data_IF_266813945664
#
_entry.id   IF_266813945664
#
_cell.length_a   1.000
_cell.length_b   1.000
_cell.length_c   1.000
_cell.angle_alpha   90.00
_cell.angle_beta   90.00
_cell.angle_gamma   90.00
#
_symmetry.space_group_name_H-M   'P 1'
#
loop_
_entity.id
_entity.type
_entity.pdbx_description
1 polymer ?
#
# COMPACT_ATOMS: atom_id res chain seq x y z
N UNK A 1 -13.70 -8.84 -25.25
CA UNK A 1 -14.42 -9.40 -24.59
C UNK A 1 -13.29 -9.65 -23.09
N UNK A 2 -13.42 -8.29 -22.29
CA UNK A 2 -12.65 -8.32 -21.10
C UNK A 2 -13.19 -8.17 -20.10
N UNK A 3 -12.66 -9.66 -19.16
CA UNK A 3 -12.86 -10.06 -17.87
C UNK A 3 -13.23 -8.96 -17.38
N UNK A 4 -14.09 -8.11 -16.72
CA UNK A 4 -13.76 -7.48 -15.62
C UNK A 4 -14.43 -8.91 -14.71
N UNK A 5 -13.82 -9.43 -13.56
CA UNK A 5 -14.55 -9.85 -12.20
C UNK A 5 -13.71 -9.67 -11.35
N UNK A 6 -14.02 -8.96 -10.62
CA UNK A 6 -13.97 -8.90 -9.14
C UNK A 6 -15.50 -8.71 -8.20
N UNK A 7 -15.74 -9.04 -7.48
CA UNK A 7 -16.83 -8.52 -6.61
C UNK A 7 -18.41 -8.82 -6.68
N UNK A 8 -18.94 -8.61 -7.73
CA UNK A 8 -20.27 -8.74 -8.05
C UNK A 8 -21.26 -9.91 -7.19
N UNK A 9 -20.65 -10.92 -6.56
CA UNK A 9 -22.07 -11.70 -6.03
C UNK A 9 -22.04 -11.53 -4.51
N UNK A 10 -21.38 -10.62 -3.93
CA UNK A 10 -20.98 -10.52 -2.45
C UNK A 10 -21.92 -9.16 -2.43
N UNK A 11 -22.03 -8.43 -3.24
CA UNK A 11 -22.96 -6.77 -3.60
C UNK A 11 -24.65 -7.42 -3.26
N UNK A 12 -24.57 -8.45 -4.58
CA UNK A 12 -25.69 -9.15 -4.58
C UNK A 12 -26.95 -9.99 -3.53
N UNK A 13 -25.52 -10.01 -2.33
CA UNK A 13 -26.21 -11.26 -1.46
C UNK A 13 -26.46 -10.61 -0.20
N UNK A 14 -25.66 -9.41 -0.12
CA UNK A 14 -25.81 -8.14 1.29
C UNK A 14 -26.99 -7.19 0.42
N UNK A 15 -27.16 -7.07 -0.55
CA UNK A 15 -28.24 -6.32 -1.26
C UNK A 15 -29.87 -6.78 -1.16
N UNK A 16 -30.08 -7.85 -1.13
CA UNK A 16 -31.03 -8.58 -0.77
C UNK A 16 -31.91 -8.53 0.44
N UNK A 17 -31.40 -7.43 1.61
CA UNK A 17 -32.06 -7.19 2.64
C UNK A 17 -32.20 -5.78 3.09
N UNK A 18 -31.85 -4.64 2.29
CA UNK A 18 -31.59 -3.10 2.32
C UNK A 18 -31.64 -2.48 1.08
N UNK A 19 -33.07 -1.64 0.96
CA UNK A 19 -33.13 -1.05 0.14
C UNK A 19 -32.01 -0.10 -0.13
N UNK A 20 -31.58 -0.09 -1.81
CA UNK A 20 -31.46 0.86 -3.16
C UNK A 20 -30.13 1.90 -1.85
N UNK A 21 -29.17 1.72 -1.97
CA UNK A 21 -27.93 2.44 -1.71
C UNK A 21 -27.47 3.34 -2.77
N UNK A 22 -27.55 4.58 -2.98
CA UNK A 22 -27.04 5.56 -4.04
C UNK A 22 -25.23 5.61 -4.32
N UNK A 23 -24.78 5.04 -3.30
CA UNK A 23 -23.20 5.17 -3.70
C UNK A 23 -22.92 3.96 -4.27
N UNK A 24 -23.28 3.09 -4.95
CA UNK A 24 -23.08 2.21 -5.54
C UNK A 24 -23.64 1.89 -6.96
N UNK A 25 -24.38 2.83 -6.96
CA UNK A 25 -24.52 3.56 -8.28
C UNK A 25 -23.83 4.45 -8.87
N UNK A 26 -23.20 5.31 -7.96
CA UNK A 26 -22.48 6.47 -8.70
C UNK A 26 -20.66 5.65 -8.84
N UNK A 27 -20.28 4.72 -7.95
CA UNK A 27 -19.19 4.22 -8.52
C UNK A 27 -19.20 3.11 -9.99
N UNK A 28 -20.51 3.03 -9.85
CA UNK A 28 -20.97 2.41 -11.33
C UNK A 28 -20.68 3.41 -12.63
N UNK A 29 -21.17 4.17 -12.35
CA UNK A 29 -21.43 5.12 -13.72
C UNK A 29 -20.02 6.06 -14.00
N UNK A 30 -19.25 6.33 -12.85
CA UNK A 30 -17.69 6.77 -12.98
C UNK A 30 -17.08 5.37 -13.57
N UNK A 31 -17.10 4.85 -13.17
CA UNK A 31 -16.04 3.30 -14.26
C UNK A 31 -16.88 3.47 -15.64
N UNK A 32 -17.66 3.95 -15.74
CA UNK A 32 -18.22 4.04 -17.50
C UNK A 32 -17.90 5.48 -18.05
N UNK A 33 -17.49 6.20 -17.34
CA UNK A 33 -17.43 7.68 -17.82
C UNK A 33 -16.44 7.83 -18.55
N UNK A 34 -15.37 7.07 -17.61
CA UNK A 34 -13.52 6.77 -18.00
C UNK A 34 -13.80 6.07 -18.85
N UNK A 35 -13.89 4.82 -19.23
CA UNK A 35 -14.30 3.94 -20.03
C UNK A 35 -15.06 4.27 -21.21
N UNK A 36 -15.79 5.34 -21.96
CA UNK A 36 -16.17 5.98 -22.95
C UNK A 36 -15.46 7.64 -23.18
N UNK A 37 -14.44 7.88 -22.81
CA UNK A 37 -14.31 8.96 -23.50
C UNK A 37 -12.86 9.09 -24.18
N UNK A 38 -13.44 9.80 -25.03
CA UNK A 38 -12.76 9.76 -26.70
C UNK A 38 -11.05 10.13 -26.40
N UNK A 39 -10.90 10.66 -25.24
CA UNK A 39 -9.49 10.77 -25.38
C UNK A 39 -8.84 9.77 -24.88
N UNK A 40 -9.02 9.03 -24.23
CA UNK A 40 -8.87 8.02 -23.73
C UNK A 40 -8.37 6.72 -24.79
N UNK A 41 -9.53 6.29 -25.62
CA UNK A 41 -9.11 6.17 -26.80
C UNK A 41 -8.24 6.43 -27.88
N UNK A 42 -8.45 7.55 -27.60
CA UNK A 42 -7.01 8.17 -28.91
C UNK A 42 -5.97 8.42 -28.50
N UNK A 43 -5.42 8.23 -26.99
CA UNK A 43 -3.88 8.02 -26.10
C UNK A 43 -3.39 6.77 -26.71
N UNK A 44 -4.47 5.69 -26.59
CA UNK A 44 -4.12 4.17 -27.08
C UNK A 44 -3.38 4.03 -28.07
N UNK A 45 -4.09 4.66 -29.35
CA UNK A 45 -3.92 4.85 -30.99
C UNK A 45 -2.36 5.38 -30.81
N UNK A 46 -2.33 6.40 -30.00
CA UNK A 46 -1.33 7.34 -30.25
C UNK A 46 0.25 6.87 -29.50
N UNK A 47 0.39 5.95 -28.37
CA UNK A 47 0.96 5.32 -27.96
C UNK A 47 1.95 4.30 -28.70
N UNK A 48 0.42 3.25 -29.53
CA UNK A 48 0.93 2.62 -30.42
C UNK A 48 1.48 2.70 -31.47
N UNK A 49 1.24 3.47 -32.14
CA UNK A 49 2.18 4.54 -33.11
C UNK A 49 3.52 4.88 -32.92
N UNK A 50 3.45 5.57 -31.89
CA UNK A 50 4.71 6.17 -30.81
C UNK A 50 5.84 5.37 -30.79
N UNK A 51 5.49 3.77 -30.07
CA UNK A 51 6.41 3.00 -29.77
C UNK A 51 7.01 2.11 -30.95
N UNK A 52 6.06 2.34 -32.02
CA UNK A 52 6.77 1.56 -33.52
C UNK A 52 7.91 2.49 -34.36
N UNK A 53 7.64 4.13 -34.18
CA UNK A 53 8.43 4.63 -34.38
C UNK A 53 9.81 5.04 -33.41
N UNK A 54 10.17 4.72 -31.87
CA UNK A 54 10.26 4.64 -31.52
C UNK A 54 12.05 3.77 -31.77
N UNK A 55 10.97 2.68 -31.96
CA UNK A 55 12.14 1.32 -31.71
C UNK A 55 12.87 0.97 -33.67
N UNK A 56 12.81 2.19 -34.23
CA UNK A 56 13.60 2.31 -35.35
C UNK A 56 14.51 3.27 -34.74
N UNK A 57 14.81 4.20 -33.48
CA UNK A 57 15.89 4.83 -33.43
C UNK A 57 16.56 5.06 -32.26
N UNK A 58 16.69 3.71 -32.15
CA UNK A 58 17.59 3.29 -30.76
C UNK A 58 18.62 2.56 -30.95
N UNK A 59 19.51 3.30 -32.20
CA UNK A 59 20.70 1.72 -32.83
C UNK A 59 21.63 3.28 -32.99
N UNK A 60 21.51 4.35 -32.71
CA UNK A 60 22.74 5.24 -32.62
C UNK A 60 22.35 6.69 -31.60
N UNK A 61 23.13 6.52 -30.39
CA UNK A 61 23.03 7.82 -29.66
C UNK A 61 24.56 7.65 -28.80
N UNK A 62 25.49 8.92 -28.52
CA UNK A 62 26.67 8.18 -27.80
C UNK A 62 26.74 8.64 -26.54
N UNK A 63 27.26 7.72 -26.04
CA UNK A 63 27.48 8.14 -24.54
C UNK A 63 28.40 8.89 -24.14
N UNK A 64 27.57 10.36 -23.64
CA UNK A 64 28.75 10.91 -22.64
C UNK A 64 28.25 10.40 -20.93
N UNK A 65 29.79 10.31 -20.63
CA UNK A 65 29.77 10.53 -18.93
C UNK A 65 29.99 11.74 -18.69
N UNK A 66 29.11 11.84 -18.02
CA UNK A 66 29.06 13.12 -16.79
C UNK A 66 29.02 12.68 -15.31
N UNK A 67 29.87 12.26 -14.42
CA UNK A 67 29.60 11.86 -13.29
C UNK A 67 28.48 12.01 -12.05
N UNK A 68 27.62 11.47 -11.85
CA UNK A 68 27.10 11.52 -10.45
C UNK A 68 27.11 9.76 -9.86
N UNK A 69 27.84 10.32 -8.56
CA UNK A 69 27.94 8.56 -8.01
C UNK A 69 26.86 8.15 -7.69
N UNK A 70 26.76 6.98 -8.24
CA UNK A 70 25.79 6.12 -8.26
C UNK A 70 25.99 5.71 -6.56
N UNK A 71 25.26 5.86 -5.56
CA UNK A 71 25.26 5.24 -4.47
C UNK A 71 24.58 3.85 -4.92
N UNK A 72 25.93 2.57 -4.99
CA UNK A 72 25.28 1.47 -5.22
C UNK A 72 25.12 1.38 -3.71
N UNK A 73 23.82 0.86 -3.02
CA UNK A 73 23.13 0.16 -2.35
C UNK A 73 23.58 -1.11 -2.31
N UNK A 74 24.77 -1.36 -1.20
CA UNK A 74 25.66 -2.71 -1.26
C UNK A 74 24.25 -3.62 -1.28
N UNK A 75 24.20 -4.76 -2.24
CA UNK A 75 23.35 -5.87 -1.83
C UNK A 75 23.18 -6.31 -0.82
N UNK A 76 22.59 -6.68 0.23
CA UNK A 76 23.03 -7.00 1.40
C UNK A 76 22.81 -8.53 1.65
N UNK A 77 23.78 -9.13 2.83
CA UNK A 77 23.95 -10.36 2.51
C UNK A 77 22.94 -11.47 3.59
N UNK A 78 21.85 -11.34 2.65
CA UNK A 78 20.75 -12.26 3.95
C UNK A 78 21.05 -13.85 4.27
N UNK A 79 21.16 -13.95 5.68
CA UNK A 79 21.12 -15.55 5.79
C UNK A 79 19.42 -16.19 5.93
N UNK A 80 20.05 -17.03 6.00
CA UNK A 80 18.58 -18.48 5.78
C UNK A 80 18.10 -18.30 7.49
N UNK A 81 16.84 -18.02 7.81
CA UNK A 81 16.44 -18.02 9.36
C UNK A 81 17.07 -19.82 9.74
N UNK A 82 17.31 -20.04 11.18
CA UNK A 82 17.18 -21.34 11.37
C UNK A 82 15.92 -21.34 12.95
N UNK A 83 15.56 -20.74 13.12
CA UNK A 83 14.75 -20.94 14.09
C UNK A 83 12.92 -20.18 13.88
N UNK A 84 12.68 -19.68 12.32
CA UNK A 84 11.62 -19.25 11.79
C UNK A 84 11.16 -19.55 10.75
N UNK A 85 10.28 -19.41 9.79
CA UNK A 85 10.50 -19.51 8.29
C UNK A 85 10.69 -18.35 7.69
N UNK A 86 10.70 -17.30 8.05
CA UNK A 86 11.11 -16.07 7.40
C UNK A 86 11.99 -15.04 8.48
N UNK A 87 12.90 -14.35 7.86
CA UNK A 87 13.42 -12.95 8.16
C UNK A 87 13.28 -11.82 7.40
N UNK A 88 13.51 -10.75 7.78
CA UNK A 88 13.27 -9.64 7.01
C UNK A 88 14.41 -8.98 7.80
N UNK A 89 15.65 -8.44 6.82
CA UNK A 89 16.86 -8.25 7.15
C UNK A 89 17.87 -8.98 8.13
N UNK A 90 17.61 -10.01 7.89
CA UNK A 90 17.78 -11.15 9.23
C UNK A 90 17.43 -11.20 10.41
N UNK A 91 16.49 -10.35 10.34
CA UNK A 91 15.62 -9.56 12.10
C UNK A 91 14.51 -10.52 12.24
N UNK A 92 14.16 -11.69 13.30
CA UNK A 92 13.00 -12.32 13.45
C UNK A 92 11.82 -12.37 14.39
N UNK A 93 10.97 -12.33 14.56
CA UNK A 93 10.26 -11.84 16.06
C UNK A 93 11.12 -12.51 17.26
N UNK A 94 10.58 -12.21 18.42
CA UNK A 94 11.26 -12.18 19.59
C UNK A 94 12.71 -11.60 19.96
N UNK A 95 13.22 -11.32 18.58
CA UNK A 95 14.34 -10.39 18.93
C UNK A 95 14.27 -9.40 19.75
N UNK A 96 15.41 -8.93 20.80
CA UNK A 96 14.81 -7.29 20.97
C UNK A 96 15.31 -6.31 19.93
N UNK A 97 14.62 -5.31 20.40
CA UNK A 97 14.54 -3.82 20.05
C UNK A 97 16.17 -3.41 20.15
N UNK A 98 16.66 -3.77 21.37
CA UNK A 98 18.55 -3.51 21.33
C UNK A 98 19.10 -3.82 20.28
N UNK A 99 18.63 -5.48 19.68
CA UNK A 99 19.48 -6.18 18.97
C UNK A 99 19.27 -5.38 17.15
N UNK A 100 18.05 -4.93 17.01
CA UNK A 100 17.62 -4.85 16.11
C UNK A 100 18.05 -3.10 15.76
N UNK A 101 18.07 -2.41 16.60
CA UNK A 101 18.65 -0.90 16.73
C UNK A 101 20.07 -1.15 16.25
N UNK A 102 21.06 -2.33 17.12
CA UNK A 102 22.34 -2.55 16.70
C UNK A 102 22.74 -2.93 15.33
N UNK A 103 21.82 -3.52 14.27
CA UNK A 103 21.93 -3.82 13.14
C UNK A 103 21.20 -2.93 12.41
N UNK A 104 20.31 -2.31 12.89
CA UNK A 104 19.42 -1.52 11.85
C UNK A 104 19.33 0.69 12.39
N UNK A 105 19.75 0.21 13.28
CA UNK A 105 20.32 2.17 13.38
C UNK A 105 19.03 2.47 14.02
N UNK A 106 19.19 3.95 14.32
CA UNK A 106 17.77 4.39 14.81
C UNK A 106 16.88 3.77 13.61
N UNK A 107 15.48 4.41 14.48
CA UNK A 107 14.36 3.96 13.44
C UNK A 107 14.23 6.13 12.90
N UNK A 108 13.89 6.01 11.86
CA UNK A 108 14.06 7.21 10.91
C UNK A 108 12.03 8.02 11.47
N UNK A 109 11.01 6.77 11.63
CA UNK A 109 9.77 6.81 12.28
C UNK A 109 9.40 5.97 12.74
N UNK A 110 8.32 6.69 14.09
CA UNK A 110 7.47 5.84 14.73
C UNK A 110 6.30 6.06 14.36
N UNK A 111 4.94 5.19 13.91
CA UNK A 111 3.57 5.46 14.33
C UNK A 111 2.51 4.72 14.70
N UNK A 112 1.25 4.69 15.45
CA UNK A 112 0.46 3.97 15.91
C UNK A 112 -0.10 3.37 14.73
N UNK A 113 -0.07 2.19 14.85
CA UNK A 113 -0.53 0.92 13.77
C UNK A 113 -2.01 0.32 14.24
N UNK A 114 -2.73 -0.31 13.62
CA UNK A 114 -3.87 -1.20 13.63
C UNK A 114 -4.18 -1.90 14.97
N UNK A 115 -2.75 -2.59 15.52
CA UNK A 115 -2.87 -3.68 16.76
C UNK A 115 -2.67 -2.59 17.68
N UNK A 116 -2.97 -1.22 17.80
CA UNK A 116 -2.73 -0.15 19.14
C UNK A 116 -1.03 -0.30 19.56
N UNK A 117 -0.28 -0.81 18.73
CA UNK A 117 1.16 -0.41 18.81
C UNK A 117 1.94 0.69 18.15
N UNK A 118 3.20 0.49 17.41
CA UNK A 118 4.05 1.10 16.40
C UNK A 118 4.77 0.48 15.97
N UNK A 119 4.53 1.16 14.45
CA UNK A 119 5.31 0.53 13.37
C UNK A 119 6.48 1.44 13.44
N UNK A 120 7.95 0.96 13.59
CA UNK A 120 8.88 1.77 13.43
C UNK A 120 10.06 1.74 12.24
N UNK A 121 9.80 2.63 11.74
CA UNK A 121 10.38 2.70 9.67
C UNK A 121 11.94 2.53 10.07
N UNK A 122 12.79 1.61 9.06
CA UNK A 122 14.01 1.39 9.36
C UNK A 122 14.55 1.62 7.74
N UNK A 123 15.24 2.81 7.36
CA UNK A 123 15.51 2.69 5.91
C UNK A 123 17.08 3.52 5.74
N UNK A 124 17.50 3.38 4.88
CA UNK A 124 18.44 4.31 4.03
C UNK A 124 17.84 5.11 3.22
N UNK A 125 17.10 6.80 3.56
CA UNK A 125 16.81 7.04 2.33
C UNK A 125 15.85 6.38 1.82
N UNK A 126 14.83 5.83 2.19
CA UNK A 126 14.08 4.89 1.92
C UNK A 126 14.75 3.28 0.92
N UNK A 127 15.84 3.28 0.91
CA UNK A 127 16.63 2.20 0.45
C UNK A 127 16.55 0.79 1.90
N UNK A 128 16.34 0.03 1.45
CA UNK A 128 16.01 -1.15 2.63
C UNK A 128 15.27 -1.24 3.38
N UNK A 129 14.18 -0.41 2.83
CA UNK A 129 12.70 0.12 3.61
C UNK A 129 12.39 -1.77 4.36
N UNK A 130 11.98 -1.01 6.18
CA UNK A 130 11.57 -2.34 6.63
C UNK A 130 10.55 -1.48 7.56
N UNK A 131 9.28 -2.22 8.26
CA UNK A 131 8.74 -1.49 9.48
C UNK A 131 9.30 -2.80 10.68
N UNK A 132 9.46 -2.64 11.80
CA UNK A 132 8.99 -3.70 12.89
C UNK A 132 8.32 -2.67 13.78
N UNK A 133 7.43 -3.89 14.34
CA UNK A 133 6.75 -3.74 15.82
C UNK A 133 7.09 -4.27 17.02
N UNK A 134 7.43 -3.81 17.86
CA UNK A 134 7.95 -4.15 19.73
C UNK A 134 6.43 -3.94 20.33
N UNK A 135 6.30 -5.43 21.10
CA UNK A 135 5.63 -5.88 22.08
C UNK A 135 6.14 -4.61 23.27
N UNK A 136 5.35 -4.89 24.70
CA UNK A 136 5.90 -4.02 25.47
C UNK A 136 7.04 -4.64 26.37
N UNK A 137 7.55 -5.41 25.91
CA UNK A 137 9.06 -6.04 27.00
C UNK A 137 10.05 -5.82 25.73
N UNK A 138 9.70 -5.06 24.60
CA UNK A 138 10.73 -4.37 23.43
C UNK A 138 11.33 -5.71 22.85
N UNK A 139 10.03 -6.64 22.47
CA UNK A 139 10.40 -7.33 21.66
C UNK A 139 9.55 -7.75 19.97
N UNK A 140 10.15 -7.93 19.25
CA UNK A 140 9.99 -8.05 18.02
C UNK A 140 8.28 -8.83 17.97
N UNK A 141 7.59 -8.23 17.38
CA UNK A 141 6.19 -8.65 17.96
C UNK A 141 5.38 -8.88 16.08
N UNK A 142 6.27 -7.86 15.11
CA UNK A 142 5.88 -7.70 13.79
C UNK A 142 6.53 -7.14 12.87
N UNK A 143 6.84 -7.72 11.76
CA UNK A 143 7.42 -7.20 10.65
C UNK A 143 7.34 -6.74 9.41
N UNK A 144 7.27 -5.87 8.46
CA UNK A 144 7.15 -5.98 7.31
C UNK A 144 7.84 -5.39 6.31
N UNK A 145 7.99 -5.82 4.86
CA UNK A 145 9.09 -5.39 4.01
C UNK A 145 8.24 -5.79 2.73
N UNK A 146 8.47 -4.47 1.64
CA UNK A 146 8.17 -5.18 0.06
C UNK A 146 9.18 -4.36 -0.35
N UNK A 147 10.36 -4.64 -0.21
CA UNK A 147 12.26 -4.46 -0.54
C UNK A 147 12.85 -5.97 -0.60
N UNK A 148 13.57 -6.25 -1.55
CA UNK A 148 14.52 -7.23 -1.41
C UNK A 148 15.09 -7.65 -0.21
N UNK A 149 14.19 -7.80 0.71
CA UNK A 149 14.91 -7.83 2.26
C UNK A 149 14.71 -9.37 3.09
N UNK A 150 13.59 -9.90 1.88
CA UNK A 150 13.35 -11.21 2.58
C UNK A 150 13.81 -12.37 2.08
N UNK A 151 14.16 -13.36 3.83
CA UNK A 151 14.95 -14.53 3.36
C UNK A 151 14.06 -15.80 4.25
N UNK A 152 14.34 -16.81 3.61
CA UNK A 152 12.88 -17.73 4.16
C UNK A 152 14.17 -19.07 3.96
N UNK A 153 13.92 -20.44 4.99
CA UNK A 153 14.64 -21.62 4.58
C UNK A 153 13.55 -22.07 3.62
N UNK A 154 12.54 -21.52 3.11
CA UNK A 154 11.68 -22.27 1.51
C UNK A 154 12.09 -21.54 0.90
N UNK A 155 13.14 -20.55 0.45
CA UNK A 155 13.09 -19.72 -1.17
C UNK A 155 12.23 -18.99 -1.32
N UNK A 156 11.08 -18.82 -0.49
CA UNK A 156 10.33 -17.44 -0.62
C UNK A 156 11.02 -16.24 -0.85
N UNK A 157 10.40 -15.24 -1.68
CA UNK A 157 11.66 -14.08 -1.41
C UNK A 157 10.74 -13.03 -2.70
N UNK A 158 11.48 -11.87 -2.63
CA UNK A 158 10.83 -10.81 -3.63
C UNK A 158 10.77 -11.37 -4.98
N UNK A 159 9.61 -11.01 -5.92
CA UNK A 159 9.43 -12.26 -7.27
C UNK A 159 9.42 -13.49 -7.05
N UNK A 160 9.21 -14.09 -6.37
CA UNK A 160 8.63 -15.54 -5.68
C UNK A 160 7.28 -16.10 -6.55
N UNK A 161 6.91 -16.51 -7.70
CA UNK A 161 5.25 -16.58 -8.22
C UNK A 161 4.52 -17.23 -6.99
N UNK A 162 3.46 -17.00 -6.98
CA UNK A 162 2.20 -17.34 -6.09
C UNK A 162 1.77 -19.39 -6.04
N UNK A 163 2.21 -19.61 -7.04
CA UNK A 163 2.30 -21.21 -7.31
C UNK A 163 3.14 -21.84 -6.03
N UNK A 164 4.64 -21.36 -6.37
CA UNK A 164 6.14 -21.50 -5.80
C UNK A 164 5.50 -21.16 -4.15
N UNK A 165 4.73 -20.21 -4.25
CA UNK A 165 4.36 -19.96 -2.55
C UNK A 165 3.49 -21.01 -1.86
N UNK A 166 2.82 -21.61 -2.45
CA UNK A 166 1.59 -22.34 -2.33
C UNK A 166 2.41 -23.80 -2.33
N UNK A 167 3.29 -24.20 -3.18
CA UNK A 167 4.13 -25.69 -2.76
C UNK A 167 4.67 -25.53 -1.82
N UNK A 168 5.18 -24.57 -0.97
CA UNK A 168 6.18 -24.46 0.14
C UNK A 168 5.38 -24.07 1.14
N UNK A 169 4.46 -23.26 0.93
CA UNK A 169 3.77 -23.16 2.41
C UNK A 169 2.35 -24.02 2.89
N UNK A 170 2.07 -24.58 1.55
CA UNK A 170 0.74 -25.25 1.79
C UNK A 170 -0.45 -24.43 1.35
N UNK A 171 -1.74 -24.76 1.78
CA UNK A 171 -2.84 -23.90 1.52
C UNK A 171 -3.11 -22.55 2.39
N UNK A 172 -3.41 -21.53 1.84
CA UNK A 172 -3.79 -20.28 2.58
C UNK A 172 -4.80 -20.46 3.36
N UNK A 173 -5.05 -19.60 4.51
CA UNK A 173 -6.40 -19.12 5.14
C UNK A 173 -7.51 -18.41 4.41
N UNK A 174 -8.16 -19.14 4.47
CA UNK A 174 -9.95 -18.49 4.57
C UNK A 174 -10.16 -17.64 5.19
N UNK A 175 -9.91 -17.67 6.45
CA UNK A 175 -10.34 -17.10 7.73
C UNK A 175 -9.79 -16.92 8.86
N UNK A 176 -9.73 -16.14 9.44
CA UNK A 176 -8.90 -16.25 11.11
C UNK A 176 -10.00 -15.72 12.00
N UNK A 177 -9.84 -16.97 13.17
CA UNK A 177 -11.12 -17.32 14.33
C UNK A 177 -9.87 -16.07 15.92
N UNK A 178 -11.10 -15.56 15.76
CA UNK A 178 -10.86 -14.55 17.05
C UNK A 178 -11.56 -15.00 17.95
N UNK A 179 -11.53 -15.84 19.27
CA UNK A 179 -12.68 -16.11 20.19
C UNK A 179 -13.68 -17.16 19.97
N UNK A 180 -14.75 -16.37 19.94
CA UNK A 180 -16.27 -16.58 18.99
C UNK A 180 -16.48 -16.22 17.42
N UNK A 181 -15.47 -15.39 17.03
CA UNK A 181 -15.73 -14.19 15.82
C UNK A 181 -14.78 -14.93 14.97
N UNK A 182 -15.31 -15.49 13.28
CA UNK A 182 -14.50 -15.81 12.06
C UNK A 182 -14.63 -15.19 11.61
N UNK A 183 -13.49 -14.22 11.29
CA UNK A 183 -13.26 -13.06 10.26
C UNK A 183 -12.66 -13.92 8.72
N UNK A 184 -14.03 -13.81 7.93
CA UNK A 184 -13.58 -14.21 6.62
C UNK A 184 -12.99 -13.55 5.77
N UNK A 185 -11.79 -14.01 5.32
CA UNK A 185 -11.15 -13.12 4.26
C UNK A 185 -12.15 -13.64 2.55
N UNK A 186 -11.81 -12.61 1.52
CA UNK A 186 -12.59 -12.66 0.17
C UNK A 186 -11.61 -13.80 -0.34
N UNK A 187 -12.26 -14.36 -1.58
CA UNK A 187 -11.73 -15.34 -2.17
C UNK A 187 -10.87 -14.52 -3.07
N UNK A 188 -11.14 -13.73 -3.94
CA UNK A 188 -10.07 -12.95 -4.77
C UNK A 188 -9.36 -11.78 -4.55
N UNK A 189 -8.49 -11.70 -3.45
CA UNK A 189 -7.28 -10.71 -2.90
C UNK A 189 -6.09 -10.83 -3.73
N UNK A 190 -5.72 -9.69 -3.48
CA UNK A 190 -4.01 -9.79 -4.24
C UNK A 190 -2.94 -10.09 -2.63
N UNK A 191 -3.71 -10.71 -1.73
CA UNK A 191 -2.53 -11.66 -0.66
C UNK A 191 -3.10 -12.48 0.04
N UNK A 192 -2.04 -13.29 0.43
CA UNK A 192 -2.56 -14.24 1.03
C UNK A 192 -2.21 -14.41 2.49
N UNK A 193 -3.17 -15.14 3.20
CA UNK A 193 -2.55 -15.39 4.85
C UNK A 193 -2.27 -16.31 4.75
N UNK A 194 -1.09 -17.39 5.62
CA UNK A 194 -0.81 -18.41 6.34
C UNK A 194 -0.57 -18.18 7.74
N UNK A 195 -1.52 -19.35 8.49
CA UNK A 195 -0.77 -19.49 9.80
C UNK A 195 0.18 -20.19 9.90
N UNK A 196 1.73 -19.77 10.44
CA UNK A 196 3.05 -20.72 10.48
C UNK A 196 3.65 -20.68 11.94
N UNK A 197 3.63 -22.23 12.82
CA UNK A 197 4.32 -21.91 14.39
C UNK A 197 3.44 -20.62 14.74
N UNK A 198 3.90 -19.79 15.73
CA UNK A 198 2.76 -18.71 16.83
C UNK A 198 3.02 -17.59 15.40
N UNK A 199 2.75 -17.50 14.60
CA UNK A 199 2.77 -16.21 13.53
C UNK A 199 1.50 -16.28 12.27
N UNK A 200 1.23 -15.52 11.77
CA UNK A 200 0.49 -14.96 10.98
C UNK A 200 1.55 -14.01 9.97
N UNK A 201 1.46 -14.97 8.91
CA UNK A 201 2.21 -14.41 7.32
C UNK A 201 1.39 -13.77 6.10
N UNK A 202 0.94 -12.63 6.01
CA UNK A 202 0.83 -12.27 4.79
C UNK A 202 1.40 -12.13 4.03
N UNK A 203 1.56 -12.48 2.71
CA UNK A 203 2.17 -12.57 1.53
C UNK A 203 1.52 -11.57 0.10
N UNK A 204 1.96 -10.69 0.30
CA UNK A 204 1.28 -9.73 -0.80
C UNK A 204 2.01 -9.83 -2.45
N UNK A 205 0.79 -10.05 -3.73
CA UNK A 205 1.23 -10.10 -4.75
C UNK A 205 1.22 -9.33 -6.09
N UNK A 206 1.75 -8.84 -7.29
CA UNK A 206 1.01 -8.47 -8.58
C UNK A 206 0.54 -8.65 -9.29
N UNK A 207 -0.70 -8.91 -9.10
CA UNK A 207 -1.48 -9.40 -10.20
C UNK A 207 -1.14 -9.06 -11.05
N UNK A 208 -0.79 -7.49 -11.90
CA UNK A 208 -0.17 -7.23 -13.40
C UNK A 208 1.23 -7.82 -13.21
N UNK A 209 2.01 -8.50 -12.60
CA UNK A 209 3.45 -9.28 -13.24
C UNK A 209 3.37 -10.93 -12.58
N UNK A 210 2.35 -11.66 -13.13
CA UNK A 210 2.44 -12.91 -13.08
C UNK A 210 2.04 -13.40 -11.65
N UNK A 211 1.42 -12.48 -10.66
CA UNK A 211 1.23 -13.22 -9.11
C UNK A 211 2.47 -13.29 -8.09
N UNK A 212 3.30 -12.77 -8.84
CA UNK A 212 4.96 -12.79 -7.90
C UNK A 212 5.15 -12.08 -6.54
N UNK A 213 5.22 -12.14 -5.42
CA UNK A 213 5.51 -11.56 -4.20
C UNK A 213 6.08 -10.50 -4.54
N UNK A 214 5.14 -9.40 -3.80
CA UNK A 214 5.37 -7.88 -3.63
C UNK A 214 6.25 -7.53 -2.16
N UNK A 215 5.61 -7.89 -1.49
CA UNK A 215 6.21 -7.30 0.05
C UNK A 215 5.53 -8.65 0.83
N UNK A 216 5.84 -8.56 2.28
CA UNK A 216 5.27 -9.58 3.05
C UNK A 216 5.48 -8.77 5.01
N UNK A 217 4.49 -9.11 5.17
CA UNK A 217 4.10 -9.01 6.76
C UNK A 217 3.93 -9.96 7.77
N UNK A 218 4.70 -10.20 8.46
CA UNK A 218 4.87 -11.42 9.57
C UNK A 218 4.24 -10.59 10.89
N UNK A 219 2.98 -11.59 11.33
CA UNK A 219 2.86 -10.66 12.71
C UNK A 219 2.39 -11.88 14.11
N UNK A 220 3.15 -11.67 14.74
CA UNK A 220 3.19 -12.65 16.03
C UNK A 220 1.66 -13.04 16.44
N UNK A 221 1.50 -14.32 16.62
CA UNK A 221 0.09 -14.45 16.91
C UNK A 221 -0.57 -14.17 17.93
N UNK A 222 0.09 -13.81 18.63
CA UNK A 222 -0.77 -13.05 20.67
C UNK A 222 -1.04 -11.45 20.13
N UNK A 223 0.07 -10.92 19.00
CA UNK A 223 -0.59 -9.70 18.18
C UNK A 223 -2.20 -9.66 17.37
N UNK A 224 -2.16 -10.37 16.88
CA UNK A 224 -3.08 -10.46 16.10
C UNK A 224 -4.25 -10.79 16.98
N UNK A 225 -3.98 -11.96 17.48
CA UNK A 225 -5.23 -12.54 18.44
C UNK A 225 -5.78 -11.27 19.54
N UNK A 226 -5.13 -10.50 19.46
CA UNK A 226 -5.58 -9.45 21.08
C UNK A 226 -6.29 -8.04 20.11
N UNK A 227 -5.98 -8.02 19.01
CA UNK A 227 -6.46 -7.08 18.08
C UNK A 227 -8.14 -7.35 18.15
N UNK A 228 -8.53 -5.75 18.95
CA UNK A 228 -10.12 -6.13 19.39
C UNK A 228 -11.33 -6.49 18.45
N UNK A 229 -11.25 -6.02 17.28
CA UNK A 229 -12.28 -6.12 16.12
C UNK A 229 -11.37 -5.94 14.41
N UNK A 230 -12.22 -5.74 13.72
CA UNK A 230 -11.86 -5.60 12.26
C UNK A 230 -11.34 -4.55 12.23
N UNK A 231 -11.73 -3.80 12.25
CA UNK A 231 -11.47 -2.11 12.41
C UNK A 231 -10.69 -2.01 14.05
N UNK A 232 -9.92 -1.22 14.34
CA UNK A 232 -9.13 -0.71 15.15
C UNK A 232 -10.11 1.25 15.05
N UNK A 233 -10.19 1.54 16.62
CA UNK A 233 -10.85 2.42 16.82
C UNK A 233 -10.32 3.25 16.57
N UNK A 234 -10.80 4.52 16.12
CA UNK A 234 -10.12 5.96 15.43
C UNK A 234 -9.44 6.44 16.81
N UNK A 235 -8.56 6.88 17.09
CA UNK A 235 -7.86 7.84 17.63
C UNK A 235 -7.22 9.28 16.68
N UNK A 236 -6.37 10.31 17.11
CA UNK A 236 -6.02 10.80 16.48
C UNK A 236 -4.37 10.44 16.51
N UNK A 237 -4.15 9.69 16.83
CA UNK A 237 -2.46 8.94 16.96
C UNK A 237 -2.77 7.82 15.91
N UNK A 238 -3.84 7.01 15.64
CA UNK A 238 -4.23 6.06 14.83
C UNK A 238 -4.57 6.79 13.74
N UNK A 239 -5.14 7.86 13.31
CA UNK A 239 -5.36 9.08 12.41
C UNK A 239 -4.00 9.12 11.51
N UNK A 240 -3.23 9.66 12.28
CA UNK A 240 -1.76 10.36 12.05
C UNK A 240 -0.62 9.21 11.58
N UNK A 241 -0.66 8.06 12.45
CA UNK A 241 -0.43 6.54 12.19
C UNK A 241 -0.67 6.37 10.93
N UNK A 242 -1.64 6.22 10.43
CA UNK A 242 -1.56 5.90 9.11
C UNK A 242 -1.27 6.30 7.72
N UNK A 243 -1.74 7.93 8.15
CA UNK A 243 -1.24 9.22 7.13
C UNK A 243 0.56 8.78 7.13
N UNK A 244 1.31 8.54 8.16
CA UNK A 244 2.70 8.11 8.05
C UNK A 244 3.04 7.24 7.54
N UNK A 245 2.62 6.25 7.83
CA UNK A 245 2.97 5.09 7.05
C UNK A 245 2.94 4.79 5.74
N UNK A 246 1.33 5.20 5.03
CA UNK A 246 1.16 5.71 4.01
C UNK A 246 2.02 6.33 2.97
N UNK A 247 2.26 7.16 3.65
CA UNK A 247 3.30 7.89 3.17
C UNK A 247 4.89 7.53 3.35
N UNK A 248 5.47 6.51 4.00
CA UNK A 248 6.53 6.27 4.37
C UNK A 248 6.40 4.68 2.81
N UNK A 249 5.42 4.14 2.81
CA UNK A 249 5.45 2.71 2.08
C UNK A 249 5.00 3.45 0.67
N UNK A 250 4.66 4.77 0.07
CA UNK A 250 4.27 5.18 -1.02
C UNK A 250 5.98 5.73 -1.24
N UNK A 251 7.05 6.27 -0.96
CA UNK A 251 7.94 6.40 -1.03
C UNK A 251 9.23 5.22 -1.00
N UNK A 252 8.63 4.10 0.08
CA UNK A 252 9.69 3.05 -0.16
C UNK A 252 9.42 2.08 -1.80
N UNK A 253 7.83 2.15 -2.76
CA UNK A 253 7.87 2.11 -3.63
C UNK A 253 8.68 3.09 -5.06
N UNK A 254 8.29 4.26 -4.56
CA UNK A 254 9.56 4.98 -5.60
C UNK A 254 10.53 4.92 -5.46
N UNK A 255 11.17 4.68 -4.56
CA UNK A 255 13.20 4.21 -4.37
C UNK A 255 12.88 3.08 -4.62
N UNK A 256 12.21 2.30 -4.46
CA UNK A 256 12.53 1.12 -5.12
C UNK A 256 12.30 0.75 -6.64
N UNK A 257 11.68 1.87 -7.01
CA UNK A 257 11.26 2.01 -8.55
C UNK A 257 12.65 3.60 -9.53
N UNK A 258 13.34 3.58 -8.91
CA UNK A 258 14.24 4.54 -9.22
C UNK A 258 14.10 5.96 -8.87
N UNK A 259 12.79 6.36 -8.71
CA UNK A 259 11.97 7.36 -8.13
C UNK A 259 12.62 8.73 -7.33
N UNK A 260 12.68 9.33 -6.83
CA UNK A 260 12.99 10.39 -6.05
C UNK A 260 12.07 10.06 -4.65
N UNK A 261 12.03 10.02 -3.50
CA UNK A 261 11.41 10.42 -2.57
C UNK A 261 10.46 11.56 -2.68
N UNK A 262 9.47 11.58 -2.15
CA UNK A 262 8.45 12.37 -2.37
C UNK A 262 8.45 13.44 -0.65
N UNK A 263 8.53 14.64 -0.61
CA UNK A 263 8.48 15.62 0.61
C UNK A 263 7.08 15.50 1.23
N UNK A 264 7.01 15.39 2.35
CA UNK A 264 5.60 15.71 3.12
C UNK A 264 5.62 17.18 3.20
N UNK A 265 4.71 17.38 2.75
CA UNK A 265 3.94 18.63 2.70
C UNK A 265 2.64 18.98 3.45
N UNK A 266 2.76 19.63 4.99
CA UNK A 266 1.26 20.02 5.66
C UNK A 266 0.09 20.17 5.73
N UNK A 267 0.45 21.52 4.21
CA UNK A 267 -0.61 21.54 3.91
C UNK A 267 -1.44 21.42 3.05
N UNK A 268 -1.10 20.38 1.92
CA UNK A 268 -1.50 19.54 1.08
C UNK A 268 -2.01 18.21 1.38
N UNK A 269 -1.70 17.87 3.29
CA UNK A 269 -2.26 16.63 3.95
C UNK A 269 -3.76 17.48 5.18
N UNK A 270 -3.40 18.69 4.90
CA UNK A 270 -4.72 19.03 5.50
C UNK A 270 -6.03 19.12 4.82
N UNK A 271 -5.62 19.21 3.32
CA UNK A 271 -6.73 19.04 2.21
C UNK A 271 -6.90 18.08 1.98
N UNK A 272 -6.56 16.97 1.82
CA UNK A 272 -6.27 15.49 2.03
C UNK A 272 -7.43 15.20 2.76
N UNK A 273 -6.71 15.06 4.26
CA UNK A 273 -7.67 15.03 5.38
C UNK A 273 -9.04 15.50 5.21
N UNK A 274 -9.13 16.68 5.03
CA UNK A 274 -10.78 17.21 4.92
C UNK A 274 -11.51 16.32 3.89
N UNK A 275 -10.92 16.37 2.53
CA UNK A 275 -11.80 15.01 2.00
C UNK A 275 -11.80 13.26 2.25
N UNK A 276 -11.12 13.05 3.03
CA UNK A 276 -11.23 11.66 3.43
C UNK A 276 -12.53 12.15 5.06
N UNK A 277 -12.19 12.75 5.57
CA UNK A 277 -13.27 13.75 6.33
C UNK A 277 -14.66 13.24 6.10
N UNK A 278 -15.02 14.28 4.70
CA UNK A 278 -16.19 14.70 3.95
C UNK A 278 -16.53 13.51 3.26
N UNK A 279 -15.65 12.09 2.75
CA UNK A 279 -16.13 10.95 2.48
C UNK A 279 -16.87 9.99 3.43
N UNK A 280 -15.59 9.99 4.72
CA UNK A 280 -16.29 9.16 6.01
C UNK A 280 -17.74 9.66 6.77
N UNK A 281 -17.78 11.12 6.70
CA UNK A 281 -18.91 11.78 7.49
C UNK A 281 -19.97 11.52 6.48
N UNK A 282 -20.56 11.71 5.23
CA UNK A 282 -21.00 11.89 4.10
C UNK A 282 -21.17 9.94 3.70
N UNK A 283 -20.59 9.35 4.06
CA UNK A 283 -20.93 7.79 3.35
C UNK A 283 -20.51 8.01 2.00
N UNK A 284 -19.69 8.56 1.00
CA UNK A 284 -19.12 8.32 0.09
C UNK A 284 -17.77 7.92 -0.51
N UNK A 285 -17.82 7.63 -1.77
CA UNK A 285 -16.07 7.46 -2.09
C UNK A 285 -16.00 8.27 -3.52
N UNK A 286 -15.12 9.01 -3.58
CA UNK A 286 -15.27 9.69 -5.21
C UNK A 286 -14.18 10.60 -5.02
N UNK A 287 -13.49 10.77 -6.16
CA UNK A 287 -12.51 12.12 -6.07
C UNK A 287 -13.34 13.51 -6.07
N UNK A 288 -14.98 13.58 -6.69
CA UNK A 288 -15.44 14.92 -6.98
C UNK A 288 -16.48 14.76 -5.39
N UNK A 289 -16.17 16.18 -4.64
CA UNK A 289 -17.13 15.72 -3.35
C UNK A 289 -18.74 15.94 -4.14
N UNK A 290 -19.52 15.78 -2.86
CA UNK A 290 -20.86 16.15 -3.62
C UNK A 290 -21.32 17.85 -3.30
N UNK A 291 -20.34 18.73 -3.08
CA UNK A 291 -20.58 19.97 -3.49
C UNK A 291 -19.66 20.10 -5.11
N UNK A 292 -19.58 18.84 -5.62
CA UNK A 292 -19.27 19.16 -7.13
C UNK A 292 -17.86 19.73 -6.97
N UNK A 293 -16.63 19.50 -6.75
CA UNK A 293 -15.52 20.37 -6.08
C UNK A 293 -14.52 18.63 -6.65
N UNK A 294 -13.80 19.36 -7.72
CA UNK A 294 -12.91 18.16 -7.73
C UNK A 294 -11.69 18.45 -6.74
N UNK A 295 -10.38 17.30 -7.00
CA UNK A 295 -9.30 17.16 -6.35
C UNK A 295 -8.59 18.56 -6.19
N UNK A 296 -8.44 19.46 -7.36
CA UNK A 296 -7.63 20.36 -7.99
C UNK A 296 -8.79 21.78 -6.74
N UNK A 297 -10.31 21.83 -7.33
CA UNK A 297 -10.93 22.68 -6.71
C UNK A 297 -10.57 22.80 -5.72
N UNK A 298 -10.49 21.42 -4.69
CA UNK A 298 -10.22 21.51 -3.60
C UNK A 298 -8.68 22.01 -2.63
N UNK A 299 -8.03 21.69 -3.84
CA UNK A 299 -6.54 22.79 -3.70
C UNK A 299 -6.21 23.88 -3.75
N UNK A 300 -7.15 24.42 -4.66
CA UNK A 300 -7.51 25.50 -5.13
C UNK A 300 -8.33 26.35 -3.64
N UNK A 301 -9.04 25.88 -3.32
CA UNK A 301 -9.57 26.74 -2.19
C UNK A 301 -9.04 26.83 -1.10
N UNK A 302 -7.99 25.88 -0.72
CA UNK A 302 -7.18 25.65 0.25
C UNK A 302 -5.66 26.81 -0.08
N UNK A 303 -5.67 27.26 -1.26
CA UNK A 303 -4.26 28.15 -1.83
C UNK A 303 -3.56 27.04 -2.05
N UNK A 304 -3.41 26.17 -2.37
CA UNK A 304 -2.32 25.16 -2.78
C UNK A 304 -1.92 25.08 -4.15
N UNK A 305 -1.16 26.19 -5.03
CA UNK A 305 -0.95 26.28 -6.05
C UNK A 305 0.29 24.89 -6.71
N UNK A 306 -0.04 24.54 -7.55
CA UNK A 306 0.59 23.28 -8.67
C UNK A 306 1.05 23.44 -9.83
N UNK A 307 2.02 22.66 -10.56
CA UNK A 307 1.92 22.60 -11.91
C UNK A 307 1.41 21.68 -12.56
N UNK A 308 1.83 20.53 -11.53
CA UNK A 308 0.97 18.91 -11.75
C UNK A 308 0.69 18.40 -10.68
N UNK A 309 -0.72 17.65 -10.80
CA UNK A 309 -1.22 17.08 -9.56
C UNK A 309 -1.80 16.09 -9.55
N UNK A 310 -2.19 15.21 -8.79
CA UNK A 310 -2.97 13.89 -8.56
C UNK A 310 -3.73 13.37 -7.22
N UNK A 311 -4.72 12.30 -7.18
CA UNK A 311 -5.07 11.64 -6.23
C UNK A 311 -4.96 10.27 -6.24
N UNK A 312 -5.41 9.84 -5.69
CA UNK A 312 -5.39 8.34 -4.55
C UNK A 312 -6.39 8.86 -3.62
N UNK A 313 -7.77 7.51 -3.68
CA UNK A 313 -8.83 7.26 -2.89
C UNK A 313 -8.13 5.97 -2.27
N UNK A 314 -8.46 4.85 -1.14
CA UNK A 314 -8.65 4.14 -0.61
C UNK A 314 -9.60 4.40 0.40
N UNK A 315 -10.79 3.08 0.32
CA UNK A 315 -11.35 2.81 2.07
C UNK A 315 -11.70 1.12 2.05
N UNK A 316 -12.13 1.02 3.13
CA UNK A 316 -12.50 -0.13 3.58
C UNK A 316 -11.17 -1.31 4.11
N UNK A 317 -10.29 -1.28 4.25
CA UNK A 317 -8.57 -1.86 4.09
C UNK A 317 -8.29 -1.74 5.82
N UNK A 318 -7.53 -3.02 6.17
CA UNK A 318 -7.40 -2.81 7.94
C UNK A 318 -6.46 -1.56 8.25
N UNK A 319 -5.52 -1.76 7.37
CA UNK A 319 -4.24 -0.45 7.53
C UNK A 319 -3.79 0.33 6.29
N UNK A 320 -3.00 1.23 6.55
CA UNK A 320 -2.22 1.81 5.22
C UNK A 320 -1.35 0.43 4.56
N UNK A 321 -0.91 -0.46 5.09
CA UNK A 321 0.05 -1.41 4.12
C UNK A 321 -0.71 -2.14 3.24
N UNK A 322 -2.42 -2.48 3.79
CA UNK A 322 -2.95 -3.09 2.61
C UNK A 322 -3.76 -1.86 1.78
N UNK A 323 -4.16 -1.28 1.81
CA UNK A 323 -4.31 0.22 1.53
C UNK A 323 -3.10 0.29 0.06
N UNK A 324 -2.07 0.77 0.23
CA UNK A 324 -0.97 0.62 -0.09
C UNK A 324 -1.06 -0.26 -1.65
N UNK A 325 -0.80 -1.44 -0.71
CA UNK A 325 -0.70 -2.82 -1.67
C UNK A 325 -1.66 -3.14 -2.90
N UNK A 326 -3.45 -2.41 -2.33
CA UNK A 326 -4.31 -2.84 -3.21
C UNK A 326 -3.84 -1.32 -4.41
N UNK A 327 -3.84 -0.05 -3.26
CA UNK A 327 -3.21 1.06 -4.83
C UNK A 327 -2.65 0.61 -5.82
N UNK A 328 -1.20 0.01 -5.15
CA UNK A 328 -0.69 -0.34 -6.06
C UNK A 328 -0.98 -1.56 -7.16
N UNK A 329 -1.96 -2.22 -6.60
CA UNK A 329 -2.68 -3.63 -7.57
C UNK A 329 -3.58 -2.65 -8.39
N UNK A 330 -3.90 -1.54 -8.31
CA UNK A 330 -4.87 -0.11 -9.19
C UNK A 330 -4.16 0.10 -10.34
N UNK A 331 -3.98 0.22 -11.66
CA UNK A 331 -2.70 0.56 -12.45
C UNK A 331 -2.85 2.05 -12.46
N UNK A 332 -4.11 2.34 -12.56
CA UNK A 332 -4.15 4.45 -12.55
C UNK A 332 -3.84 4.82 -11.30
N UNK A 333 -4.05 3.75 -9.74
CA UNK A 333 -3.31 4.34 -8.93
C UNK A 333 -1.67 3.96 -8.70
N UNK A 334 -1.26 3.39 -9.48
CA UNK A 334 -0.05 2.77 -9.77
C UNK A 334 0.49 3.58 -9.94
N UNK A 335 0.26 4.51 -11.55
CA UNK A 335 0.56 5.59 -12.44
C UNK A 335 0.98 6.89 -11.13
N UNK A 336 -0.15 7.01 -10.61
CA UNK A 336 0.08 8.25 -10.07
C UNK A 336 1.34 8.32 -8.51
N UNK A 337 1.48 7.06 -7.94
CA UNK A 337 2.33 6.92 -6.88
C UNK A 337 4.31 6.79 -8.13
N UNK A 338 3.69 6.50 -8.76
CA UNK A 338 4.82 6.37 -9.79
C UNK A 338 5.43 7.05 -10.94
N UNK A 339 4.39 8.40 -10.76
CA UNK A 339 5.03 9.61 -11.59
C UNK A 339 6.32 10.63 -11.49
N UNK A 340 7.16 10.14 -12.24
CA UNK A 340 8.25 11.10 -11.74
C UNK A 340 8.27 12.38 -11.04
N UNK A 341 7.01 13.18 -12.37
CA UNK A 341 7.16 14.55 -12.42
C UNK A 341 6.61 15.40 -10.36
N UNK A 342 5.87 14.02 -9.98
CA UNK A 342 5.46 14.74 -8.17
C UNK A 342 6.82 14.70 -7.01
N UNK A 343 6.55 15.97 -6.66
CA UNK A 343 7.96 15.83 -5.98
C UNK A 343 7.19 16.29 -4.18
N UNK A 344 6.31 16.72 -4.04
CA UNK A 344 5.06 16.55 -2.62
C UNK A 344 4.06 15.76 -2.41
N UNK A 345 4.04 15.01 -1.67
CA UNK A 345 2.61 14.15 -1.05
C UNK A 345 2.28 14.78 0.22
N UNK A 346 0.69 14.69 -0.01
CA UNK A 346 0.45 15.02 1.06
C UNK A 346 -1.09 13.68 1.45
N UNK A 347 -0.64 13.09 2.78
CA UNK A 347 -2.09 11.73 2.84
C UNK A 347 -3.12 12.48 4.54
N UNK A 348 -3.88 12.21 3.56
CA UNK A 348 -5.28 12.42 4.86
C UNK A 348 -5.77 11.35 4.97
N UNK A 349 -6.01 10.98 6.01
CA UNK A 349 -6.97 9.25 6.84
C UNK A 349 -8.16 10.04 7.77
N UNK A 350 -9.47 9.52 7.69
CA UNK A 350 -10.45 9.44 8.52
C UNK A 350 -11.42 8.64 8.36
N UNK A 351 -12.16 8.04 9.55
CA UNK A 351 -12.79 7.01 10.15
C UNK A 351 -14.37 7.21 10.24
N UNK A 352 -15.29 6.49 9.38
CA UNK A 352 -16.78 6.51 9.67
C UNK A 352 -16.88 6.26 10.83
N UNK A 353 -18.09 6.32 11.23
CA UNK A 353 -19.05 6.03 12.59
C UNK A 353 -18.43 4.30 12.84
N UNK A 354 -18.20 3.17 11.88
CA UNK A 354 -17.94 2.27 11.94
C UNK A 354 -16.65 2.29 12.02
N UNK A 355 -16.10 3.00 12.11
CA UNK A 355 -14.15 2.75 12.29
C UNK A 355 -13.59 2.47 10.65
N UNK A 356 -14.37 2.37 10.10
CA UNK A 356 -14.01 2.67 8.53
C UNK A 356 -12.95 3.66 8.46
N UNK A 357 -11.90 3.33 7.32
CA UNK A 357 -10.72 4.20 7.16
C UNK A 357 -11.39 4.50 6.08
N UNK A 358 -11.36 5.61 5.74
CA UNK A 358 -11.10 6.46 3.95
C UNK A 358 -9.61 7.28 3.66
N UNK A 359 -8.82 6.75 3.59
CA UNK A 359 -7.32 7.71 2.75
C UNK A 359 -7.43 8.06 1.38
N UNK A 360 -6.34 9.54 1.31
CA UNK A 360 -6.47 10.08 0.60
C UNK A 360 -5.30 10.93 0.27
N UNK A 361 -4.38 10.35 -1.00
CA UNK A 361 -3.57 10.77 -1.46
C UNK A 361 -3.18 12.53 -2.15
N UNK A 362 -2.61 13.08 -1.96
CA UNK A 362 -3.06 13.97 -3.12
C UNK A 362 -1.57 13.89 -3.18
N UNK A 363 -0.85 14.29 -4.65
CA UNK A 363 0.38 14.29 -5.10
C UNK A 363 0.51 15.94 -5.74
N UNK A 364 1.35 16.55 -5.43
CA UNK A 364 1.49 17.51 -6.10
C UNK A 364 3.34 18.20 -6.55
N UNK A 365 3.75 18.77 -7.53
CA UNK A 365 4.65 19.30 -8.26
C UNK A 365 4.59 21.12 -8.07
N UNK A 366 4.82 21.93 -7.26
CA UNK A 366 4.67 23.19 -7.20
C UNK A 366 5.29 24.08 -8.79
#
# INVERSE_FOLDING_TARGET
MLLLFISWPFIEKQIEKTEYDPILQNMKMEIQSITENPHVSAAIDTISTTIHELTGKIKSLPKNEDGNESNQVKQQDLAVPTDQVFSVYNIILGESKEEVEKQLGAPQRSSMNEYGTNWYAYHDHYHNFMMVSYDSKNKVDGLFTNQDLISSANGIKLGTPKEMVYQQLGKPLNEIRKGLVFYKFENNRDYDVFKIDNSYITIFYDKHKNNTVTAIQVIDEDLEQNKKGFYSEESKQLKEGFEYQLFDLTNADRVKNNLPALKWDDHVKETARKHSNDMAEKNYFSHTNLEGQSPFDRMSEDDIFFTVAGENLATGQFSSIFAHEGLMNSLGHRENILRPEYELLGVGVSFNDESQPYYTENFIKK
#
